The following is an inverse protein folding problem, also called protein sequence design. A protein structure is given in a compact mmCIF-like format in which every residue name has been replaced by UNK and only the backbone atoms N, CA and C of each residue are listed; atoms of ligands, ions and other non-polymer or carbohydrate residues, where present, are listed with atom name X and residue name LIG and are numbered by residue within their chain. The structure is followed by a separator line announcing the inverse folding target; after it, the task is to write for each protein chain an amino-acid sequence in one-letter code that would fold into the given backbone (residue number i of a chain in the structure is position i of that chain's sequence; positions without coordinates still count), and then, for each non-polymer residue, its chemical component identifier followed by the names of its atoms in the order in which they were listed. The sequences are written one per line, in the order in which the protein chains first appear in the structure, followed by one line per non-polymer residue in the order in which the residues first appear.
data_IF_287032975936
#
_entry.id   IF_287032975936
#
_cell.length_a   1.000
_cell.length_b   1.000
_cell.length_c   1.000
_cell.angle_alpha   90.00
_cell.angle_beta   90.00
_cell.angle_gamma   90.00
#
_symmetry.space_group_name_H-M   'P 1'
#
loop_
_entity.id
_entity.type
_entity.pdbx_description
1 polymer ?
#
# COMPACT_ATOMS: atom_id res chain seq x y z
N UNK A 1 -4.72 6.16 4.79
CA UNK A 1 -6.35 6.12 5.20
C UNK A 1 -7.45 4.32 5.12
N UNK A 2 -6.33 3.74 3.89
CA UNK A 2 -7.15 2.68 3.56
C UNK A 2 -6.72 1.51 4.77
N UNK A 3 -5.51 1.38 5.10
CA UNK A 3 -5.15 0.51 6.07
C UNK A 3 -5.38 0.20 7.34
N UNK A 4 -6.08 1.59 8.21
CA UNK A 4 -7.16 0.33 9.35
C UNK A 4 -8.16 0.00 8.62
N UNK A 5 -8.98 0.09 7.89
CA UNK A 5 -10.41 -0.23 6.92
C UNK A 5 -9.46 -1.47 6.31
N UNK A 6 -8.74 -2.19 5.73
CA UNK A 6 -7.96 -3.47 5.24
C UNK A 6 -7.60 -4.17 6.52
N UNK A 7 -6.83 -3.56 7.74
CA UNK A 7 -6.76 -4.44 9.20
C UNK A 7 -7.80 -4.84 9.68
N UNK A 8 -8.75 -4.13 9.62
CA UNK A 8 -10.05 -4.62 10.47
C UNK A 8 -10.70 -5.41 9.79
N UNK A 9 -10.96 -5.35 8.56
CA UNK A 9 -11.11 -6.19 7.57
C UNK A 9 -10.56 -7.56 7.58
N UNK A 10 -9.59 -7.86 7.89
CA UNK A 10 -8.38 -8.71 7.78
C UNK A 10 -8.61 -9.57 9.74
N UNK A 11 -8.52 -9.01 10.08
CA UNK A 11 -8.34 -8.98 11.92
C UNK A 11 -9.66 -9.19 12.40
N UNK A 12 -10.91 -8.65 12.36
CA UNK A 12 -12.01 -8.51 12.75
C UNK A 12 -11.75 -7.25 13.87
N UNK A 13 -10.42 -6.80 14.38
CA UNK A 13 -10.03 -5.97 15.21
C UNK A 13 -9.91 -4.53 14.65
N UNK A 14 -9.63 -3.42 15.59
CA UNK A 14 -9.33 -2.31 15.08
C UNK A 14 -7.61 -2.14 15.40
N UNK A 15 -6.70 -1.75 14.84
CA UNK A 15 -5.56 -1.17 14.92
C UNK A 15 -5.37 -0.60 16.53
N UNK A 16 -6.49 -0.04 17.10
CA UNK A 16 -6.60 0.77 17.73
C UNK A 16 -6.63 -0.35 19.46
N UNK A 17 -7.33 -1.03 19.16
CA UNK A 17 -7.68 -2.32 20.02
C UNK A 17 -6.40 -3.24 20.40
N UNK A 18 -5.46 -3.46 19.46
CA UNK A 18 -4.16 -4.14 19.09
C UNK A 18 -2.97 -3.14 19.36
N UNK A 19 -3.34 -1.97 19.65
CA UNK A 19 -2.37 -1.19 20.25
C UNK A 19 -1.39 -0.78 19.09
N UNK A 20 -1.68 -1.02 17.87
CA UNK A 20 -0.94 -0.32 16.60
C UNK A 20 -1.08 0.71 16.34
N UNK A 21 0.15 1.48 16.02
CA UNK A 21 -0.43 2.80 15.73
C UNK A 21 0.46 2.68 14.12
N UNK A 22 -0.33 3.49 13.38
CA UNK A 22 0.53 4.16 11.75
C UNK A 22 0.64 5.42 11.76
N UNK A 23 1.93 5.55 11.05
CA UNK A 23 2.88 6.45 10.64
C UNK A 23 3.17 6.39 9.43
N UNK A 24 2.33 7.31 8.98
CA UNK A 24 2.73 8.45 7.39
C UNK A 24 4.20 9.00 7.50
N UNK A 25 5.07 8.60 6.66
CA UNK A 25 6.17 9.11 6.72
C UNK A 25 6.51 10.49 5.31
N UNK A 26 5.41 10.60 5.05
CA UNK A 26 5.04 11.98 4.25
C UNK A 26 6.28 12.13 3.02
N UNK A 27 6.91 10.55 2.46
CA UNK A 27 7.98 10.56 1.52
C UNK A 27 9.62 11.05 2.01
N UNK A 28 9.25 11.12 3.50
CA UNK A 28 10.67 11.11 3.85
C UNK A 28 10.86 9.65 4.09
N UNK A 29 12.27 9.04 4.04
CA UNK A 29 12.86 8.13 3.63
C UNK A 29 12.99 7.04 5.39
N UNK A 30 11.96 6.02 4.59
CA UNK A 30 11.60 4.80 6.16
C UNK A 30 12.97 4.70 6.61
N UNK A 31 14.16 4.78 5.77
CA UNK A 31 15.70 4.28 6.57
C UNK A 31 15.80 5.15 7.98
N UNK A 32 15.35 6.43 8.16
CA UNK A 32 15.66 7.05 9.36
C UNK A 32 14.37 6.33 10.79
N UNK A 33 13.37 6.54 10.17
CA UNK A 33 12.79 5.70 10.93
C UNK A 33 13.01 4.23 11.90
N UNK A 34 13.65 3.78 10.53
CA UNK A 34 14.30 2.57 11.19
C UNK A 34 15.40 2.19 12.47
N UNK A 35 16.00 3.19 12.12
CA UNK A 35 17.42 3.57 12.78
C UNK A 35 16.60 4.19 14.26
N UNK A 36 15.81 4.73 14.24
CA UNK A 36 15.14 5.36 15.42
C UNK A 36 14.31 4.33 16.55
N UNK A 37 13.56 3.47 15.30
CA UNK A 37 12.95 2.32 15.98
C UNK A 37 13.53 1.02 15.94
N UNK A 38 14.61 0.56 15.60
CA UNK A 38 15.23 -0.24 16.48
C UNK A 38 15.94 -0.03 17.93
N UNK A 39 16.11 1.21 18.21
CA UNK A 39 15.94 1.15 19.98
C UNK A 39 14.93 0.76 20.63
N UNK A 40 13.81 0.84 19.97
CA UNK A 40 12.38 0.58 20.85
C UNK A 40 12.12 -0.65 21.09
N UNK A 41 12.50 -1.74 20.45
CA UNK A 41 12.19 -3.02 20.92
C UNK A 41 11.28 -3.47 20.34
N UNK A 42 10.14 -2.60 19.39
CA UNK A 42 8.81 -3.35 19.06
C UNK A 42 8.86 -3.78 17.85
N UNK A 43 8.00 -4.13 16.70
CA UNK A 43 7.78 -5.13 16.12
C UNK A 43 6.78 -3.68 15.59
N UNK A 44 7.59 -3.48 13.85
CA UNK A 44 7.49 -2.27 12.66
C UNK A 44 7.54 -2.98 11.90
N UNK A 45 6.52 -3.17 11.03
CA UNK A 45 5.87 -3.14 9.50
C UNK A 45 6.04 -2.11 8.45
N UNK A 46 6.88 -2.26 7.63
CA UNK A 46 6.91 -1.08 6.86
C UNK A 46 6.21 -1.31 5.39
N UNK A 47 4.76 -0.41 4.98
CA UNK A 47 4.71 -0.65 3.56
C UNK A 47 5.04 0.59 2.80
N UNK A 48 5.67 0.45 1.83
CA UNK A 48 6.22 1.20 0.91
C UNK A 48 6.22 0.62 -0.37
N UNK A 49 6.93 1.85 -1.55
CA UNK A 49 6.73 1.44 -3.12
C UNK A 49 7.77 0.33 -3.27
N UNK A 50 7.64 0.08 -4.83
CA UNK A 50 9.09 -0.48 -5.55
C UNK A 50 9.66 0.60 -6.57
N UNK A 51 8.57 1.38 -6.75
CA UNK A 51 8.66 2.67 -8.04
C UNK A 51 9.00 1.84 -9.24
N UNK A 52 8.87 0.38 -9.65
CA UNK A 52 9.77 0.12 -10.71
C UNK A 52 11.15 -0.17 -10.30
N UNK A 53 11.69 -0.37 -9.33
CA UNK A 53 13.12 -0.99 -8.97
C UNK A 53 13.15 -2.09 -8.31
N UNK A 54 13.55 -2.87 -9.44
CA UNK A 54 13.73 -4.26 -8.87
C UNK A 54 14.83 -4.31 -7.48
N UNK A 55 15.54 -3.57 -6.96
CA UNK A 55 16.67 -3.53 -6.62
C UNK A 55 15.79 -3.22 -4.87
N UNK A 56 15.14 -2.38 -5.11
CA UNK A 56 14.13 -2.59 -3.96
C UNK A 56 13.79 -3.86 -3.00
N UNK A 57 12.95 -4.35 -4.30
CA UNK A 57 12.49 -5.46 -4.18
C UNK A 57 13.66 -6.54 -3.19
N UNK A 58 14.56 -6.56 -4.02
CA UNK A 58 15.81 -7.51 -3.62
C UNK A 58 16.24 -7.03 -1.98
N UNK A 59 16.72 -5.46 -2.20
CA UNK A 59 17.31 -4.78 -0.66
C UNK A 59 16.10 -5.21 0.81
N UNK A 60 14.99 -5.10 0.16
CA UNK A 60 13.59 -5.49 1.02
C UNK A 60 13.62 -6.93 1.70
N UNK A 61 13.68 -7.86 0.84
CA UNK A 61 13.91 -9.19 1.30
C UNK A 61 15.42 -9.72 1.55
N UNK A 62 16.32 -9.15 1.40
CA UNK A 62 17.59 -9.21 2.12
C UNK A 62 17.38 -8.47 3.73
N UNK A 63 17.14 -7.60 3.66
CA UNK A 63 16.87 -6.83 5.25
C UNK A 63 16.00 -7.67 6.45
N UNK A 64 14.75 -8.28 5.59
CA UNK A 64 13.80 -9.08 6.49
C UNK A 64 14.20 -10.25 6.37
N UNK A 65 15.28 -11.04 5.79
CA UNK A 65 16.02 -12.02 6.60
C UNK A 65 16.90 -12.05 7.29
N UNK A 66 17.49 -10.75 7.72
CA UNK A 66 18.23 -10.31 8.63
C UNK A 66 17.67 -9.61 10.34
N UNK A 67 16.22 -9.36 9.95
CA UNK A 67 15.82 -8.43 11.18
C UNK A 67 14.44 -8.93 11.26
N UNK A 68 14.59 -9.01 12.66
CA UNK A 68 13.56 -10.17 13.10
C UNK A 68 12.20 -9.29 13.67
N UNK A 69 12.26 -8.05 14.09
CA UNK A 69 11.57 -6.94 14.87
C UNK A 69 11.42 -5.87 13.64
N UNK A 70 11.61 -5.92 12.72
CA UNK A 70 11.40 -4.87 11.28
C UNK A 70 11.33 -5.53 10.00
N UNK A 71 10.23 -5.50 9.24
CA UNK A 71 10.11 -6.28 8.07
C UNK A 71 9.70 -5.13 7.03
N UNK A 72 10.06 -4.89 5.78
CA UNK A 72 9.66 -4.10 4.36
C UNK A 72 8.82 -4.93 3.66
N UNK A 73 7.36 -4.52 3.55
CA UNK A 73 6.57 -5.10 2.58
C UNK A 73 6.26 -4.11 1.42
N UNK A 74 6.45 -4.68 0.16
CA UNK A 74 5.86 -4.00 -1.29
C UNK A 74 5.16 -4.72 -2.04
N UNK A 75 5.14 -4.64 -3.09
CA UNK A 75 4.55 -5.17 -4.22
C UNK A 75 5.63 -5.96 -4.63
N UNK A 76 5.65 -7.23 -5.08
CA UNK A 76 6.41 -8.37 -5.46
C UNK A 76 6.91 -8.24 -6.85
N UNK A 77 6.66 -7.19 -7.65
CA UNK A 77 6.07 -7.63 -9.25
C UNK A 77 6.50 -5.43 -9.31
N UNK A 78 7.13 -6.08 -10.75
CA UNK A 78 7.12 -4.09 -11.38
C UNK A 78 5.90 -3.91 -12.11
N UNK A 79 4.93 -4.76 -11.92
CA UNK A 79 3.45 -3.87 -12.09
C UNK A 79 2.65 -3.87 -11.30
N UNK A 80 2.85 -4.36 -9.98
CA UNK A 80 2.49 -4.00 -8.93
C UNK A 80 3.53 -2.84 -7.86
N UNK A 81 3.68 -1.73 -8.49
CA UNK A 81 4.74 -1.19 -8.33
C UNK A 81 4.37 0.15 -7.43
N UNK A 82 3.14 0.23 -7.15
CA UNK A 82 2.97 1.62 -6.40
C UNK A 82 1.71 1.13 -5.51
N UNK A 83 1.68 1.49 -4.48
CA UNK A 83 -0.39 1.35 -3.42
C UNK A 83 -1.54 1.51 -4.88
N UNK A 84 -1.78 2.01 -5.73
CA UNK A 84 -2.62 2.44 -6.57
C UNK A 84 -2.47 1.47 -7.68
N UNK A 85 -1.87 0.88 -8.14
CA UNK A 85 -0.85 -0.52 -8.81
C UNK A 85 -1.74 -1.56 -8.61
N UNK A 86 -1.39 -1.95 -6.88
CA UNK A 86 -1.49 -2.98 -6.65
C UNK A 86 -2.89 -2.82 -5.92
N UNK A 87 -3.50 -2.23 -5.71
CA UNK A 87 -5.02 -2.66 -5.44
C UNK A 87 -5.89 -2.57 -6.68
N UNK A 88 -5.32 -1.49 -7.62
CA UNK A 88 -6.38 -1.62 -9.25
C UNK A 88 -6.19 -3.05 -9.59
N UNK A 89 -5.08 -4.10 -9.47
CA UNK A 89 -4.97 -4.80 -10.47
C UNK A 89 -5.29 -6.06 -9.35
N UNK A 90 -5.62 -5.72 -8.33
CA UNK A 90 -6.50 -7.16 -7.47
C UNK A 90 -8.16 -6.47 -7.39
N UNK A 91 -8.49 -5.58 -7.60
CA UNK A 91 -9.87 -4.74 -7.82
C UNK A 91 -10.47 -3.90 -9.34
N UNK A 92 -9.90 -4.66 -10.49
CA UNK A 92 -9.90 -4.10 -11.78
C UNK A 92 -11.75 -3.38 -11.73
N UNK A 93 -12.55 -4.60 -11.55
CA UNK A 93 -13.97 -4.74 -12.07
C UNK A 93 -14.85 -3.98 -10.95
N UNK A 94 -14.41 -3.18 -10.16
CA UNK A 94 -14.93 -2.60 -9.38
C UNK A 94 -14.44 -1.09 -9.12
N UNK A 95 -12.97 -0.91 -9.38
CA UNK A 95 -12.41 0.01 -9.52
C UNK A 95 -13.35 0.84 -10.64
N UNK A 96 -12.97 -0.26 -11.93
CA UNK A 96 -14.19 0.63 -13.35
C UNK A 96 -14.89 1.13 -13.41
N UNK A 97 -15.86 0.22 -12.29
CA UNK A 97 -17.55 0.79 -11.72
C UNK A 97 -17.58 1.93 -11.44
N UNK A 98 -16.72 2.41 -10.27
CA UNK A 98 -16.56 3.38 -9.12
C UNK A 98 -15.83 4.49 -9.49
N UNK A 99 -14.87 4.30 -9.81
CA UNK A 99 -14.02 5.61 -10.55
C UNK A 99 -15.13 5.96 -12.07
N UNK A 100 -15.38 7.29 -12.09
CA UNK A 100 -15.77 8.13 -13.09
C UNK A 100 -14.76 8.49 -14.23
N UNK A 101 -14.71 8.16 -15.35
CA UNK A 101 -13.69 8.59 -16.09
C UNK A 101 -14.44 9.84 -17.34
N UNK A 102 -14.14 10.75 -17.58
CA UNK A 102 -14.18 11.34 -19.16
C UNK A 102 -13.92 10.95 -19.94
N UNK A 103 -14.87 11.14 -21.28
CA UNK A 103 -14.42 10.28 -22.14
C UNK A 103 -13.90 11.46 -23.47
N UNK A 104 -12.27 10.58 -23.70
CA UNK A 104 -11.97 11.16 -24.42
C UNK A 104 -10.25 11.60 -23.56
N UNK A 105 -9.93 11.34 -22.00
CA UNK A 105 -9.20 11.69 -21.54
C UNK A 105 -8.18 10.62 -21.01
N UNK A 106 -7.15 10.76 -21.65
CA UNK A 106 -5.86 10.00 -21.28
C UNK A 106 -5.40 9.98 -19.90
N UNK A 107 -5.65 10.28 -19.19
CA UNK A 107 -5.32 10.44 -17.69
C UNK A 107 -3.13 10.14 -17.75
N UNK A 108 -2.71 10.72 -18.46
CA UNK A 108 -1.40 10.06 -18.48
C UNK A 108 -0.87 10.57 -16.75
N UNK A 109 0.13 9.70 -16.75
CA UNK A 109 1.33 9.45 -15.83
C UNK A 109 2.37 9.49 -15.81
N UNK A 110 3.03 10.76 -15.30
CA UNK A 110 4.82 10.97 -16.20
C UNK A 110 4.94 10.90 -17.35
N UNK A 111 3.97 10.96 -18.00
CA UNK A 111 3.48 10.70 -19.61
C UNK A 111 3.60 9.63 -20.35
N UNK A 112 3.51 8.82 -19.43
CA UNK A 112 2.86 7.01 -19.83
C UNK A 112 1.52 7.14 -19.49
N UNK A 113 0.79 6.42 -20.52
CA UNK A 113 -0.67 5.74 -20.12
C UNK A 113 -0.55 4.56 -19.69
N UNK A 114 -1.46 4.52 -18.55
CA UNK A 114 -1.83 2.94 -17.63
C UNK A 114 -3.24 2.70 -17.74
N UNK A 115 -4.09 3.34 -19.14
CA UNK A 115 -5.65 3.10 -19.14
C UNK A 115 -5.94 4.44 -18.44
N UNK A 116 -7.34 4.60 -18.62
CA UNK A 116 -8.14 5.85 -17.64
C UNK A 116 -8.71 5.93 -16.11
N UNK A 117 -8.53 4.68 -15.93
CA UNK A 117 -9.13 4.11 -14.81
C UNK A 117 -7.98 4.85 -13.65
N UNK A 118 -6.89 3.39 -14.20
CA UNK A 118 -5.70 3.43 -13.34
C UNK A 118 -4.77 5.21 -13.29
N UNK A 119 -4.41 5.37 -14.28
CA UNK A 119 -3.93 7.06 -14.90
C UNK A 119 -5.48 8.04 -14.00
N UNK A 120 -6.14 8.37 -13.53
CA UNK A 120 -6.77 8.80 -12.44
C UNK A 120 -6.67 8.50 -11.43
N UNK A 121 -6.42 7.32 -10.95
CA UNK A 121 -6.33 6.75 -9.82
C UNK A 121 -4.87 7.50 -9.20
N UNK A 122 -3.67 7.26 -10.20
CA UNK A 122 -2.38 7.75 -9.72
C UNK A 122 -2.37 9.38 -9.94
N UNK A 123 -3.42 10.31 -10.76
CA UNK A 123 -2.77 11.30 -10.43
C UNK A 123 -4.03 12.44 -9.49
N UNK A 124 -4.76 11.28 -8.47
CA UNK A 124 -5.59 12.00 -7.76
C UNK A 124 -5.94 10.96 -6.96
N UNK A 125 -4.59 10.58 -6.10
CA UNK A 125 -4.48 9.15 -5.28
C UNK A 125 -5.56 9.81 -3.37
N UNK A 126 -5.45 10.93 -3.20
CA UNK A 126 -6.20 11.22 -1.68
C UNK A 126 -8.15 11.34 -2.35
N UNK A 127 -8.10 11.48 -3.10
CA UNK A 127 -9.62 11.36 -3.93
C UNK A 127 -10.02 9.96 -4.29
N UNK A 128 -9.47 9.49 -5.00
CA UNK A 128 -9.53 7.83 -4.93
C UNK A 128 -9.65 7.41 -3.79
N UNK A 129 -8.20 7.53 -3.03
CA UNK A 129 -8.41 6.55 -1.90
C UNK A 129 -9.97 6.96 -0.67
N UNK A 130 -10.21 8.16 -0.45
CA UNK A 130 -11.74 8.84 -0.09
C UNK A 130 -12.81 7.97 -0.73
N UNK A 131 -12.81 7.77 -1.77
CA UNK A 131 -13.84 7.78 -2.55
C UNK A 131 -14.08 5.71 -2.01
N UNK A 132 -12.95 5.08 -2.05
CA UNK A 132 -12.73 4.01 -1.44
C UNK A 132 -13.37 3.77 -0.09
N UNK A 133 -12.81 4.39 0.66
CA UNK A 133 -13.24 4.69 1.76
C UNK A 133 -14.49 4.15 2.28
N UNK A 134 -15.35 5.76 1.77
CA UNK A 134 -16.63 5.75 1.96
C UNK A 134 -17.30 4.86 1.27
N UNK A 135 -17.01 4.06 0.21
CA UNK A 135 -17.67 2.79 -0.40
C UNK A 135 -18.06 1.69 0.47
N UNK A 136 -19.15 0.86 -0.06
CA UNK A 136 -19.73 -0.47 0.77
C UNK A 136 -19.13 -1.45 0.04
N UNK A 137 -18.03 -1.21 -1.36
CA UNK A 137 -17.49 -1.95 -1.75
C UNK A 137 -16.47 -3.05 -1.08
N UNK A 138 -16.80 -3.99 -1.24
CA UNK A 138 -15.66 -5.12 -0.78
C UNK A 138 -14.38 -5.44 -1.40
N UNK A 139 -13.89 -4.52 -1.40
CA UNK A 139 -11.94 -5.11 -1.81
C UNK A 139 -11.17 -5.49 -1.69
N UNK A 140 -10.99 -6.47 -2.38
CA UNK A 140 -9.40 -7.29 -1.79
C UNK A 140 -8.31 -6.44 -1.94
N UNK A 141 -7.53 -7.05 -0.48
CA UNK A 141 -6.39 -6.16 0.16
C UNK A 141 -5.55 -6.86 -1.08
N UNK A 142 -4.48 -5.87 -0.97
CA UNK A 142 -3.11 -6.31 -1.49
C UNK A 142 -2.16 -7.15 -0.75
N UNK A 143 -1.80 -8.46 -1.54
CA UNK A 143 -1.18 -9.49 -0.66
C UNK A 143 0.13 -9.43 0.36
N UNK A 144 0.59 -8.07 -0.35
CA UNK A 144 1.90 -7.42 0.64
C UNK A 144 1.43 -6.79 1.99
N UNK A 145 0.13 -6.45 2.29
CA UNK A 145 -0.73 -5.35 2.95
C UNK A 145 -0.97 -6.35 3.98
N UNK A 146 -1.76 -7.62 3.48
CA UNK A 146 -2.00 -8.36 4.24
C UNK A 146 -1.23 -9.53 4.85
N UNK A 147 -0.20 -9.56 4.32
CA UNK A 147 1.09 -10.05 4.57
C UNK A 147 1.72 -9.36 6.00
N UNK A 148 2.07 -7.86 5.77
CA UNK A 148 2.73 -7.15 6.99
C UNK A 148 1.62 -7.04 8.04
N UNK A 149 -0.18 -7.28 8.03
CA UNK A 149 -1.03 -7.36 8.87
C UNK A 149 -1.02 -9.20 9.57
N UNK A 150 -0.74 -9.73 9.26
CA UNK A 150 -0.64 -11.49 9.20
C UNK A 150 0.83 -10.93 10.57
N UNK A 151 1.77 -10.34 9.45
CA UNK A 151 2.95 -10.74 10.79
C UNK A 151 3.29 -9.89 11.96
N UNK A 152 2.59 -8.63 11.68
CA UNK A 152 2.04 -8.04 12.62
C UNK A 152 1.68 -8.36 14.17
N UNK A 153 0.73 -9.67 13.80
CA UNK A 153 -0.05 -9.95 14.32
C UNK A 153 0.43 -11.60 14.88
N UNK A 154 1.15 -12.21 14.63
CA UNK A 154 2.07 -13.29 15.01
C UNK A 154 2.62 -13.52 16.26
#
# INVERSE_FOLDING_TARGET
MLLPKFYEKKTGRTVENDGISIISCNGISYKRYLEIAEETGKRIAIITDNDHEQTKIDDANEFNQHNEKQHVFMGATMEDWTWEACIYNCNKEKLHNMIQVQDGAEYLFHRTNYGQVLGKMLNNKVDTAYQMLISEEDFVIPRYVEEAIEWLNE
#
